data_IF_306655278619
#
_entry.id   IF_306655278619
#
_cell.length_a   1.000
_cell.length_b   1.000
_cell.length_c   1.000
_cell.angle_alpha   90.00
_cell.angle_beta   90.00
_cell.angle_gamma   90.00
#
_symmetry.space_group_name_H-M   'P 1'
#
loop_
_entity.id
_entity.type
_entity.pdbx_description
1 polymer ?
#
# COMPACT_ATOMS: atom_id res chain seq x y z
N UNK A 1 22.95 5.95 14.20
CA UNK A 1 22.52 6.43 12.47
C UNK A 1 20.94 6.96 12.86
N UNK A 2 20.68 7.53 12.70
CA UNK A 2 19.22 7.90 13.10
C UNK A 2 18.63 7.76 11.64
N UNK A 3 17.46 7.00 11.17
CA UNK A 3 16.60 7.43 9.77
C UNK A 3 16.68 8.56 9.68
N UNK A 4 15.95 8.86 8.33
CA UNK A 4 15.50 9.81 7.07
C UNK A 4 13.86 10.90 7.95
N UNK A 5 13.53 9.45 8.47
CA UNK A 5 12.12 9.81 9.03
C UNK A 5 12.11 10.23 10.75
N UNK A 6 13.34 9.44 11.69
CA UNK A 6 13.50 9.92 12.55
C UNK A 6 13.72 11.72 12.59
N UNK A 7 15.20 11.94 11.54
CA UNK A 7 15.65 13.49 11.31
C UNK A 7 14.51 14.38 11.11
N UNK A 8 13.22 14.04 10.33
CA UNK A 8 12.89 14.89 9.78
C UNK A 8 11.58 14.53 10.94
N UNK A 9 11.32 13.78 11.60
CA UNK A 9 10.10 14.08 12.61
C UNK A 9 8.43 13.66 11.38
N UNK A 10 8.73 12.37 10.45
CA UNK A 10 8.01 12.11 9.84
C UNK A 10 7.59 10.73 10.06
N UNK A 11 6.22 10.57 9.93
CA UNK A 11 6.12 8.75 9.94
C UNK A 11 6.71 7.68 9.21
N UNK A 12 6.59 8.57 7.44
CA UNK A 12 7.33 7.85 6.49
C UNK A 12 7.77 8.84 5.67
N UNK A 13 9.20 8.63 5.23
CA UNK A 13 10.31 9.60 4.45
C UNK A 13 10.19 8.61 3.01
N UNK A 14 9.86 8.92 2.08
CA UNK A 14 9.67 8.37 0.57
C UNK A 14 11.20 9.05 -0.28
N UNK A 15 12.44 8.58 -0.61
CA UNK A 15 13.27 9.30 -1.28
C UNK A 15 13.85 8.26 -2.35
N UNK A 16 14.45 8.43 -3.38
CA UNK A 16 15.19 8.27 -4.46
C UNK A 16 16.93 7.82 -3.62
N UNK A 17 17.24 6.43 -2.67
CA UNK A 17 18.43 6.27 -1.99
C UNK A 17 19.96 6.76 -3.10
N UNK A 18 20.60 7.73 -2.87
CA UNK A 18 21.86 8.06 -3.55
C UNK A 18 22.46 7.35 -4.09
N UNK A 19 23.16 7.43 -5.35
CA UNK A 19 23.72 6.27 -5.95
C UNK A 19 23.05 5.22 -6.60
N UNK A 20 21.94 5.21 -5.92
CA UNK A 20 20.89 4.20 -6.48
C UNK A 20 19.82 4.25 -7.13
N UNK A 21 19.00 4.02 -7.68
CA UNK A 21 17.58 3.43 -8.40
C UNK A 21 16.39 2.95 -7.62
N UNK A 22 16.73 2.49 -6.40
CA UNK A 22 15.81 2.06 -5.87
C UNK A 22 15.02 2.89 -4.59
N UNK A 23 14.22 3.49 -4.74
CA UNK A 23 13.07 4.15 -4.25
C UNK A 23 12.73 3.24 -2.41
N UNK A 24 13.48 3.82 -1.75
CA UNK A 24 13.31 3.89 -0.10
C UNK A 24 12.31 4.70 0.88
N UNK A 25 11.25 3.75 1.41
CA UNK A 25 10.62 4.17 2.55
C UNK A 25 11.14 3.88 3.76
N UNK A 26 11.59 5.18 4.37
CA UNK A 26 11.95 4.84 6.04
C UNK A 26 10.96 5.22 7.02
N UNK A 27 11.13 4.70 7.76
CA UNK A 27 9.82 4.73 8.93
C UNK A 27 10.65 4.88 10.36
N UNK A 28 9.89 6.13 11.52
CA UNK A 28 10.52 6.29 12.86
C UNK A 28 11.02 5.03 13.27
N UNK A 29 12.26 5.16 14.67
CA UNK A 29 12.67 4.14 15.13
C UNK A 29 11.34 3.30 16.21
N UNK A 30 11.02 2.28 16.25
CA UNK A 30 9.78 1.91 16.81
C UNK A 30 8.51 1.81 16.33
N UNK A 31 8.43 2.57 15.10
CA UNK A 31 7.49 2.87 14.53
C UNK A 31 6.09 1.57 14.78
N UNK A 32 4.86 1.43 14.64
CA UNK A 32 3.79 0.69 14.91
C UNK A 32 3.40 -0.29 13.67
N UNK A 33 3.62 -1.78 14.10
CA UNK A 33 3.49 -2.66 13.44
C UNK A 33 2.29 -2.24 12.22
N UNK A 34 1.58 -1.58 12.36
CA UNK A 34 0.24 -1.35 11.06
C UNK A 34 0.81 -0.71 10.28
N UNK A 35 1.94 0.23 10.43
CA UNK A 35 2.20 1.28 9.47
C UNK A 35 3.10 0.41 9.04
N UNK A 36 3.97 -0.63 8.84
CA UNK A 36 4.64 -1.61 8.26
C UNK A 36 4.09 -2.78 7.82
N UNK A 37 2.92 -3.13 8.00
CA UNK A 37 1.65 -3.89 7.85
C UNK A 37 1.61 -3.21 6.46
N UNK A 38 0.90 -1.87 6.34
CA UNK A 38 0.38 -0.83 5.47
C UNK A 38 1.56 -0.68 4.49
N UNK A 39 2.51 -0.54 4.71
CA UNK A 39 3.37 -0.43 3.64
C UNK A 39 3.68 -1.70 2.82
N UNK A 40 3.56 -3.05 3.50
CA UNK A 40 3.18 -4.21 2.69
C UNK A 40 2.74 -4.41 1.80
N UNK A 41 1.93 -3.89 2.28
CA UNK A 41 -0.08 -3.77 1.25
C UNK A 41 -0.05 -3.31 0.10
N UNK A 42 0.57 -1.81 -0.02
CA UNK A 42 1.10 -1.20 -0.58
C UNK A 42 2.39 -1.74 -1.73
N UNK A 43 2.49 -2.60 -1.51
CA UNK A 43 3.73 -3.20 -2.28
C UNK A 43 5.23 -2.87 -2.15
N UNK A 44 5.71 -2.20 -0.96
CA UNK A 44 6.62 -2.05 -0.81
C UNK A 44 7.32 -3.36 0.42
N UNK A 45 8.40 -3.74 -0.11
CA UNK A 45 9.56 -5.02 0.88
C UNK A 45 9.74 -4.15 1.54
N UNK A 46 9.93 -5.32 3.10
CA UNK A 46 10.42 -4.81 4.07
C UNK A 46 12.16 -5.39 4.14
N UNK A 47 13.01 -4.80 4.88
CA UNK A 47 13.86 -5.13 5.51
C UNK A 47 14.59 -4.93 6.69
N UNK A 48 15.11 -5.41 7.62
CA UNK A 48 15.43 -5.12 8.92
C UNK A 48 17.15 -5.68 8.92
N UNK A 49 18.10 -4.87 9.16
CA UNK A 49 19.39 -5.56 9.92
C UNK A 49 19.54 -5.21 11.38
N UNK A 50 19.84 -6.52 12.19
CA UNK A 50 20.08 -6.38 13.41
C UNK A 50 21.46 -5.99 13.66
N UNK A 51 21.13 -4.86 14.84
CA UNK A 51 22.41 -4.18 14.90
C UNK A 51 23.03 -4.39 17.04
N UNK A 52 22.54 -5.56 17.05
CA UNK A 52 23.24 -5.45 18.43
C UNK A 52 22.41 -4.53 19.12
N UNK A 53 21.77 -3.67 18.92
CA UNK A 53 20.60 -2.86 19.32
C UNK A 53 19.66 -3.04 18.66
N UNK A 54 18.39 -1.78 18.97
CA UNK A 54 17.54 -1.63 18.01
C UNK A 54 17.36 -1.64 16.40
N UNK A 55 16.68 -3.11 15.70
CA UNK A 55 16.64 -3.54 14.75
C UNK A 55 16.51 -2.39 13.63
N UNK A 56 17.08 -1.89 12.65
CA UNK A 56 16.82 -0.66 11.47
C UNK A 56 16.11 -1.58 10.62
N UNK A 57 14.95 -0.91 10.44
CA UNK A 57 13.98 -1.38 9.91
C UNK A 57 13.52 -0.19 8.67
N UNK A 58 13.85 -0.79 7.65
CA UNK A 58 13.64 0.15 6.35
C UNK A 58 12.69 -0.32 5.16
N UNK A 59 11.77 0.35 4.37
CA UNK A 59 11.23 -0.30 3.59
C UNK A 59 11.57 0.47 1.82
N UNK A 60 11.75 -0.83 0.85
CA UNK A 60 12.12 -0.44 -0.09
C UNK A 60 11.16 -0.99 -1.51
N UNK A 61 10.99 -0.16 -2.80
CA UNK A 61 10.12 -0.66 -3.98
C UNK A 61 10.80 -1.49 -4.59
N UNK A 62 9.69 -2.90 -5.05
CA UNK A 62 10.62 -3.95 -5.19
C UNK A 62 11.67 -3.79 -6.59
N UNK A 63 13.36 -3.98 -6.80
CA UNK A 63 14.03 -3.63 -7.30
C UNK A 63 13.86 -3.82 -8.57
N UNK A 64 13.08 -5.08 -8.85
CA UNK A 64 13.10 -5.37 -10.12
C UNK A 64 12.05 -4.62 -11.15
N UNK A 65 11.17 -3.56 -10.60
CA UNK A 65 10.48 -3.22 -10.84
C UNK A 65 11.47 -1.41 -11.68
N UNK A 66 11.44 -1.17 -13.31
CA UNK A 66 11.72 -0.07 -13.74
C UNK A 66 11.50 1.80 -12.97
N UNK A 67 12.34 2.45 -12.71
CA UNK A 67 12.29 3.59 -12.24
C UNK A 67 10.84 4.16 -12.26
N UNK A 68 10.49 4.56 -13.25
CA UNK A 68 9.19 5.06 -13.56
C UNK A 68 8.09 4.32 -12.82
N UNK A 69 7.83 3.49 -12.71
CA UNK A 69 6.98 2.62 -12.11
C UNK A 69 7.03 2.39 -10.65
N UNK A 70 8.64 1.88 -10.05
CA UNK A 70 8.37 2.47 -8.80
C UNK A 70 8.28 3.82 -8.28
N UNK A 71 8.31 4.95 -9.41
CA UNK A 71 7.64 6.49 -8.49
C UNK A 71 5.93 6.07 -8.98
N UNK A 72 5.86 5.37 -9.43
CA UNK A 72 4.74 5.66 -9.70
C UNK A 72 3.84 4.89 -8.51
N UNK A 73 4.24 3.66 -8.11
CA UNK A 73 3.95 2.71 -7.06
C UNK A 73 3.81 4.04 -5.76
N UNK A 74 5.47 4.20 -5.58
CA UNK A 74 5.45 5.14 -4.33
C UNK A 74 4.85 6.36 -4.40
N UNK A 75 4.36 7.02 -5.46
CA UNK A 75 3.24 8.06 -5.41
C UNK A 75 1.91 7.79 -4.84
N UNK A 76 1.40 6.42 -5.66
CA UNK A 76 -0.07 5.82 -5.32
C UNK A 76 0.13 5.46 -4.09
N UNK A 77 0.84 5.14 -3.08
CA UNK A 77 1.14 4.65 -1.76
C UNK A 77 0.63 5.89 -1.15
N UNK A 78 1.14 7.35 -1.09
CA UNK A 78 1.05 8.92 -0.36
C UNK A 78 -0.34 8.92 -0.25
N UNK A 79 -1.00 8.73 -0.61
CA UNK A 79 -2.75 8.72 -0.70
C UNK A 79 -3.45 7.85 0.56
N UNK A 80 -3.02 6.54 0.23
CA UNK A 80 -3.27 5.69 1.13
C UNK A 80 -2.64 5.81 2.92
N UNK A 81 -1.63 6.17 3.10
CA UNK A 81 -0.41 6.20 3.94
C UNK A 81 -1.46 7.57 4.76
N UNK A 82 -1.56 8.73 3.81
CA UNK A 82 -2.16 10.07 4.70
C UNK A 82 -3.79 9.63 4.98
N UNK A 83 -4.72 8.73 4.15
CA UNK A 83 -5.88 8.20 4.55
C UNK A 83 -5.74 7.74 5.94
N UNK A 84 -4.67 7.07 6.07
CA UNK A 84 -4.82 5.84 7.78
C UNK A 84 -3.96 7.02 8.74
N UNK A 85 -3.71 8.55 8.38
CA UNK A 85 -3.65 9.49 9.38
C UNK A 85 -1.80 9.94 9.84
N UNK A 86 -1.29 9.21 8.78
CA UNK A 86 0.39 9.06 9.05
C UNK A 86 0.74 10.12 8.17
N UNK A 87 1.68 11.09 8.98
CA UNK A 87 2.47 12.63 8.41
C UNK A 87 4.00 11.57 7.14
N UNK A 88 3.60 12.18 5.65
CA UNK A 88 4.37 11.77 4.95
C UNK A 88 5.40 12.80 4.10
N UNK A 89 7.02 12.34 3.90
CA UNK A 89 7.09 13.32 3.17
C UNK A 89 7.93 12.29 1.92
N UNK A 90 7.93 13.37 0.86
CA UNK A 90 8.14 13.08 0.18
C UNK A 90 9.59 13.62 -0.97
N UNK A 91 10.75 13.04 -1.42
CA UNK A 91 11.12 14.56 -2.39
C UNK A 91 10.87 14.05 -3.50
N UNK A 92 10.96 15.33 -4.33
CA UNK A 92 10.32 15.93 -5.40
C UNK A 92 10.59 15.50 -6.96
N UNK A 93 11.96 14.22 -6.76
CA UNK A 93 12.17 13.87 -7.62
C UNK A 93 11.40 12.28 -7.90
N UNK A 94 10.91 11.79 -6.73
CA UNK A 94 10.05 10.67 -6.45
C UNK A 94 8.42 11.12 -7.11
N UNK A 95 8.16 12.07 -7.05
CA UNK A 95 6.53 12.11 -6.82
C UNK A 95 6.04 12.64 -8.39
N UNK A 96 5.37 11.58 -8.75
CA UNK A 96 4.52 11.48 -9.94
C UNK A 96 2.89 11.98 -9.78
N UNK A 97 2.81 13.71 -10.11
CA UNK A 97 1.59 13.96 -10.08
C UNK A 97 0.31 13.53 -10.35
N UNK A 98 0.72 13.05 -11.58
CA UNK A 98 -0.58 12.13 -12.31
C UNK A 98 -0.83 10.90 -11.52
N UNK A 99 0.40 10.16 -11.05
CA UNK A 99 -0.18 8.92 -10.48
C UNK A 99 -0.93 9.44 -8.91
N UNK A 100 -0.47 10.25 -8.11
CA UNK A 100 -1.57 10.80 -6.84
C UNK A 100 -2.76 11.18 -7.29
N UNK A 101 -3.15 11.96 -8.29
CA UNK A 101 -4.45 12.09 -8.85
C UNK A 101 -5.21 11.23 -9.13
N UNK A 102 -4.40 9.84 -9.56
CA UNK A 102 -5.24 9.11 -10.03
C UNK A 102 -5.63 8.41 -8.72
N UNK A 103 -4.50 8.12 -8.27
CA UNK A 103 -5.11 7.42 -6.51
C UNK A 103 -5.88 7.64 -5.75
N UNK A 104 -6.23 9.54 -5.15
CA UNK A 104 -7.01 9.78 -4.96
C UNK A 104 -8.42 9.81 -5.48
N UNK A 105 -8.70 9.67 -6.53
CA UNK A 105 -9.26 9.11 -7.55
C UNK A 105 -9.79 7.87 -7.37
N UNK A 106 -9.10 7.05 -7.26
CA UNK A 106 -9.77 5.32 -7.17
C UNK A 106 -10.01 5.44 -5.54
N UNK A 107 -9.64 6.52 -4.35
CA UNK A 107 -9.83 5.68 -2.94
C UNK A 107 -11.20 6.33 -2.87
N UNK A 108 -11.19 7.78 -3.46
CA UNK A 108 -13.01 8.55 -3.55
C UNK A 108 -13.80 7.11 -4.00
N UNK A 109 -13.25 6.71 -5.42
CA UNK A 109 -14.52 6.16 -6.10
C UNK A 109 -15.12 4.80 -5.10
N UNK A 110 -13.75 3.70 -4.74
CA UNK A 110 -14.32 3.11 -4.03
C UNK A 110 -14.66 3.17 -2.29
N UNK A 111 -14.66 4.42 -2.02
CA UNK A 111 -15.09 4.53 -1.05
C UNK A 111 -16.63 5.08 -0.95
N UNK A 112 -16.90 5.27 -2.50
CA UNK A 112 -18.05 6.14 -2.78
C UNK A 112 -19.27 4.58 -3.31
N UNK A 113 -17.89 3.04 -2.74
CA UNK A 113 -19.22 2.19 -3.39
C UNK A 113 -19.33 1.39 -1.94
N UNK A 114 -20.57 1.88 -1.47
CA UNK A 114 -20.98 0.62 -0.60
C UNK A 114 -21.53 -0.49 -0.80
N UNK A 115 -20.68 -1.38 -0.61
CA UNK A 115 -21.34 -3.24 -0.68
C UNK A 115 -22.55 -3.41 -1.55
N UNK A 116 -22.30 -2.65 -2.47
CA UNK A 116 -23.61 -3.11 -3.56
C UNK A 116 -22.64 -4.30 -4.41
N UNK A 117 -21.93 -5.36 -4.19
CA UNK A 117 -21.76 -6.48 -5.49
C UNK A 117 -21.07 -7.56 -4.36
N UNK A 118 -22.14 -8.55 -3.44
CA UNK A 118 -22.36 -9.68 -3.29
C UNK A 118 -23.42 -10.39 -4.17
N UNK A 119 -23.03 -10.94 -5.53
CA UNK A 119 -23.94 -11.81 -5.66
C UNK A 119 -24.50 -12.52 -5.32
N UNK A 120 -25.71 -13.10 -4.57
CA UNK A 120 -25.80 -14.20 -4.01
C UNK A 120 -25.87 -14.79 -4.70
N UNK A 121 -25.33 -16.14 -4.03
CA UNK A 121 -25.42 -17.44 -4.83
C UNK A 121 -26.49 -17.88 -5.44
N UNK A 122 -26.70 -18.44 -6.78
CA UNK A 122 -28.32 -18.09 -7.19
C UNK A 122 -28.85 -19.95 -6.41
N UNK A 123 -29.77 -19.54 -5.93
CA UNK A 123 -30.50 -20.99 -5.07
C UNK A 123 -30.85 -21.57 -6.29
N UNK A 124 -30.80 -23.41 -5.97
CA UNK A 124 -30.69 -24.29 -7.21
C UNK A 124 -32.08 -24.71 -7.52
N UNK A 125 -32.51 -24.96 -8.61
CA UNK A 125 -33.79 -25.10 -9.00
C UNK A 125 -34.42 -26.04 -8.66
N UNK A 126 -35.06 -26.07 -7.76
CA UNK A 126 -36.01 -27.43 -7.29
C UNK A 126 -36.31 -28.05 -8.36
N UNK A 127 -36.47 -29.47 -8.04
CA UNK A 127 -36.91 -30.26 -9.27
C UNK A 127 -38.31 -30.62 -8.86
N UNK A 128 -39.17 -30.71 -10.20
CA UNK A 128 -40.44 -30.93 -10.23
C UNK A 128 -40.85 -32.57 -9.98
N UNK A 129 -41.75 -32.75 -8.96
CA UNK A 129 -42.16 -33.69 -8.72
C UNK A 129 -42.92 -34.79 -9.69
N UNK A 130 -42.82 -36.56 -9.86
CA UNK A 130 -43.22 -36.94 -10.94
C UNK A 130 -44.79 -36.99 -10.46
N UNK A 131 -45.55 -36.97 -11.68
CA UNK A 131 -46.76 -37.60 -12.28
C UNK A 131 -47.51 -38.53 -11.83
N UNK A 132 -47.91 -38.98 -11.17
CA UNK A 132 -48.85 -40.13 -10.82
C UNK A 132 -50.26 -40.55 -12.07
N UNK A 133 -50.06 -41.54 -12.62
CA UNK A 133 -50.61 -42.77 -13.76
C UNK A 133 -52.00 -43.07 -12.79
N UNK A 134 -53.24 -42.97 -12.82
CA UNK A 134 -53.86 -43.67 -12.95
C UNK A 134 -55.07 -44.59 -13.54
N UNK A 135 -55.89 -45.71 -13.72
CA UNK A 135 -55.62 -46.54 -14.38
C UNK A 135 -55.92 -46.87 -16.18
#
# INVERSE_FOLDING_TARGET
>A
MANLADEYGMDVEIYTKALTTTIHADTPTGAPAQLHDLLKQLGLERHELPTGGPSYSWHTLPEHLGADEQKHLATCAIPALLLAGYEVNCTPDVFDEAAYRQAVHDIRTRAARPAAQQPAPASSPSRPAPARRTP
#
